data_IF_762799300774
#
_entry.id   IF_762799300774
#
_cell.length_a   1.000
_cell.length_b   1.000
_cell.length_c   1.000
_cell.angle_alpha   90.00
_cell.angle_beta   90.00
_cell.angle_gamma   90.00
#
_symmetry.space_group_name_H-M   'P 1'
#
loop_
_entity.id
_entity.type
_entity.pdbx_description
1 polymer ?
#
# COMPACT_ATOMS: atom_id res chain seq x y z
N UNK A 1 0.07 9.80 12.92
CA UNK A 1 1.27 10.89 14.36
C UNK A 1 2.25 11.56 13.21
N UNK A 2 2.99 13.10 13.40
CA UNK A 2 3.50 13.49 12.87
C UNK A 2 4.16 13.71 13.97
N UNK A 3 5.78 13.26 13.73
CA UNK A 3 6.89 13.12 14.48
C UNK A 3 7.33 14.52 13.98
N UNK A 4 7.25 15.20 13.16
CA UNK A 4 8.43 16.58 12.66
C UNK A 4 7.37 17.38 11.40
N UNK A 5 7.21 18.35 12.29
CA UNK A 5 6.36 19.44 10.64
C UNK A 5 7.43 20.69 10.75
N UNK A 6 8.25 20.75 9.84
CA UNK A 6 9.12 21.68 9.53
C UNK A 6 8.70 22.85 8.49
N UNK A 7 8.64 23.68 8.42
CA UNK A 7 8.10 24.98 7.78
C UNK A 7 9.76 25.39 6.59
N UNK A 8 9.76 25.76 5.65
CA UNK A 8 11.41 25.80 4.97
C UNK A 8 10.61 26.82 3.43
N UNK A 9 10.98 28.02 3.76
CA UNK A 9 11.18 29.13 2.97
C UNK A 9 12.37 28.74 2.12
N UNK A 10 12.38 28.74 0.83
CA UNK A 10 13.66 28.72 -0.49
C UNK A 10 12.84 29.43 -1.06
N UNK A 11 14.16 30.71 -1.85
CA UNK A 11 14.01 31.49 -2.78
C UNK A 11 14.63 30.99 -3.66
N UNK A 12 15.07 29.79 -3.94
CA UNK A 12 15.48 29.35 -5.08
C UNK A 12 14.89 28.92 -5.97
N UNK A 13 14.30 28.94 -7.37
CA UNK A 13 13.89 28.08 -7.68
C UNK A 13 14.36 26.40 -8.31
N UNK A 14 13.91 25.42 -7.72
CA UNK A 14 14.42 23.92 -7.95
C UNK A 14 13.39 23.88 -9.56
N UNK A 15 14.21 23.08 -10.43
CA UNK A 15 13.24 22.41 -11.28
C UNK A 15 13.03 20.94 -11.06
N UNK A 16 11.89 20.72 -11.27
CA UNK A 16 10.86 19.78 -11.11
C UNK A 16 10.29 18.90 -11.91
N UNK A 17 10.91 17.73 -11.98
CA UNK A 17 10.63 16.72 -13.22
C UNK A 17 9.89 15.75 -12.57
N UNK A 18 9.02 15.00 -13.29
CA UNK A 18 8.28 14.17 -12.99
C UNK A 18 8.48 12.85 -13.88
N UNK A 19 8.29 11.89 -12.75
CA UNK A 19 9.00 10.30 -13.47
C UNK A 19 7.82 9.47 -13.02
N UNK A 20 7.47 8.88 -14.24
CA UNK A 20 6.27 7.69 -13.62
C UNK A 20 7.36 6.11 -14.02
N UNK A 21 6.47 5.35 -13.13
CA UNK A 21 7.39 4.32 -13.52
C UNK A 21 7.22 3.53 -14.49
N UNK A 22 7.77 2.84 -15.22
CA UNK A 22 7.99 1.73 -16.17
C UNK A 22 7.75 1.00 -16.19
N UNK A 23 7.52 0.31 -15.19
CA UNK A 23 7.11 -1.57 -14.66
C UNK A 23 6.66 -1.24 -13.12
N UNK A 24 5.64 -1.99 -13.12
CA UNK A 24 5.15 -2.07 -11.93
C UNK A 24 5.10 -4.05 -11.71
N UNK A 25 4.49 -4.45 -10.46
CA UNK A 25 4.44 -5.54 -9.75
C UNK A 25 4.52 -5.82 -8.59
N UNK A 26 2.97 -6.19 -8.16
CA UNK A 26 2.14 -6.67 -6.95
C UNK A 26 2.87 -8.02 -6.87
N UNK A 27 3.08 -8.46 -5.84
CA UNK A 27 3.70 -10.00 -5.30
C UNK A 27 3.50 -10.29 -3.47
N UNK A 28 3.68 -11.05 -3.54
CA UNK A 28 3.63 -11.88 -1.94
C UNK A 28 5.46 -11.28 -1.51
N UNK A 29 4.99 -10.84 -0.66
CA UNK A 29 6.81 -10.39 0.31
C UNK A 29 6.45 -11.43 1.40
N UNK A 30 5.47 -11.18 2.12
CA UNK A 30 5.94 -11.74 3.24
C UNK A 30 5.08 -10.51 4.71
N UNK A 31 5.25 -11.18 5.69
CA UNK A 31 4.91 -10.37 7.25
C UNK A 31 6.23 -9.58 7.71
N UNK A 32 6.39 -8.70 7.74
CA UNK A 32 7.92 -7.58 7.92
C UNK A 32 7.70 -7.60 9.63
N UNK A 33 9.22 -8.14 10.61
CA UNK A 33 8.72 -7.84 11.68
C UNK A 33 8.97 -6.36 12.12
N UNK A 34 8.86 -6.46 13.37
CA UNK A 34 8.69 -4.87 13.86
C UNK A 34 9.67 -4.66 14.47
N UNK A 35 10.63 -3.65 14.47
CA UNK A 35 11.33 -3.31 15.74
C UNK A 35 11.36 -2.20 16.10
N UNK A 36 11.56 -1.84 17.66
CA UNK A 36 11.77 -0.21 18.37
C UNK A 36 13.48 0.08 17.47
N UNK A 37 13.31 1.29 16.99
CA UNK A 37 14.28 2.18 16.94
C UNK A 37 15.07 2.73 17.93
N UNK A 38 14.15 3.06 18.96
CA UNK A 38 14.58 3.79 20.43
C UNK A 38 13.30 3.31 21.32
N UNK A 39 13.73 3.52 22.63
CA UNK A 39 12.83 3.51 23.98
C UNK A 39 11.44 3.99 23.34
N UNK A 40 10.93 5.43 22.40
CA UNK A 40 10.22 6.00 22.53
C UNK A 40 9.98 6.06 21.20
N UNK A 41 10.41 5.63 20.46
CA UNK A 41 10.07 5.63 18.93
C UNK A 41 8.96 4.47 18.65
N UNK A 42 8.18 4.87 17.70
CA UNK A 42 7.11 3.86 16.66
C UNK A 42 7.77 2.26 16.40
N UNK A 43 6.89 1.50 16.69
CA UNK A 43 7.52 0.46 16.06
C UNK A 43 7.69 0.54 14.11
N UNK A 44 8.62 0.27 13.80
CA UNK A 44 9.19 0.13 12.46
C UNK A 44 9.15 -1.03 11.27
N UNK A 45 8.41 -1.29 11.00
CA UNK A 45 8.63 -2.61 9.98
C UNK A 45 10.24 -2.58 9.19
N UNK A 46 10.45 -3.89 9.34
CA UNK A 46 11.77 -4.10 8.97
C UNK A 46 11.85 -4.95 7.39
N UNK A 47 11.63 -4.24 6.39
CA UNK A 47 11.68 -4.61 5.08
C UNK A 47 12.17 -6.18 4.51
N UNK A 48 13.71 -6.36 5.08
CA UNK A 48 14.57 -7.75 4.61
C UNK A 48 13.95 -8.80 6.02
N UNK A 49 13.31 -8.49 6.92
CA UNK A 49 12.72 -9.41 8.19
C UNK A 49 11.65 -9.96 8.08
N UNK A 50 11.33 -10.68 6.96
CA UNK A 50 9.88 -11.55 6.84
C UNK A 50 9.87 -12.34 7.65
N UNK A 51 8.76 -12.84 8.48
CA UNK A 51 8.44 -13.78 9.43
C UNK A 51 6.90 -14.39 8.83
N UNK A 52 6.46 -15.47 9.47
CA UNK A 52 5.52 -16.79 8.38
C UNK A 52 4.46 -16.52 9.47
N UNK A 53 4.48 -15.72 10.49
CA UNK A 53 2.62 -15.32 10.97
C UNK A 53 2.26 -13.50 11.39
N UNK A 54 1.56 -13.28 11.03
CA UNK A 54 1.04 -11.97 10.77
C UNK A 54 1.04 -11.61 12.32
N UNK A 55 1.71 -10.07 12.54
CA UNK A 55 1.79 -9.78 13.65
C UNK A 55 0.65 -9.31 14.06
N UNK A 56 -0.57 -9.25 13.79
CA UNK A 56 -1.99 -8.70 13.94
C UNK A 56 -2.80 -9.70 13.72
N UNK A 57 -3.75 -10.13 14.26
CA UNK A 57 -4.90 -10.98 14.77
C UNK A 57 -6.46 -10.85 13.55
N UNK A 58 -6.05 -9.62 12.89
CA UNK A 58 -7.17 -9.20 12.00
C UNK A 58 -7.14 -8.76 10.76
N UNK A 59 -7.27 -8.84 9.45
CA UNK A 59 -7.05 -7.66 8.38
C UNK A 59 -8.49 -7.89 8.04
N UNK A 60 -8.41 -6.77 6.67
CA UNK A 60 -9.66 -6.81 6.29
C UNK A 60 -9.89 -8.38 4.90
N UNK A 61 -11.02 -8.93 5.04
CA UNK A 61 -11.17 -9.67 4.21
C UNK A 61 -12.10 -9.18 2.47
N UNK A 62 -11.81 -9.59 1.73
CA UNK A 62 -12.23 -9.52 0.70
C UNK A 62 -11.37 -10.00 -0.96
N UNK A 63 -12.01 -8.72 -2.09
CA UNK A 63 -11.17 -8.63 -2.95
C UNK A 63 -9.79 -8.00 -3.61
N UNK A 64 -8.71 -8.26 -3.27
CA UNK A 64 -7.65 -7.81 -3.75
C UNK A 64 -7.27 -7.73 -5.25
N UNK A 65 -6.27 -7.30 -5.23
CA UNK A 65 -5.41 -7.01 -6.35
C UNK A 65 -4.68 -8.47 -6.52
N UNK A 66 -4.97 -8.54 -8.21
CA UNK A 66 -4.39 -10.01 -8.56
C UNK A 66 -2.73 -8.89 -8.48
N UNK A 67 -1.64 -10.70 -8.57
CA UNK A 67 -0.18 -10.65 -8.33
C UNK A 67 0.51 -10.07 -10.31
N UNK A 68 1.09 -9.71 -10.22
CA UNK A 68 1.58 -9.05 -11.09
C UNK A 68 1.55 -7.47 -11.77
N UNK A 69 1.79 -7.33 -13.13
CA UNK A 69 1.47 -6.12 -13.43
C UNK A 69 0.38 -5.08 -13.03
N UNK A 70 0.57 -4.29 -12.79
CA UNK A 70 -0.78 -3.07 -12.38
C UNK A 70 -0.92 -1.82 -12.81
N UNK A 71 0.10 -1.46 -14.08
CA UNK A 71 0.59 -0.25 -14.21
C UNK A 71 -1.47 0.32 -15.04
N UNK A 72 -1.61 -0.01 -15.43
CA UNK A 72 -3.30 0.87 -15.75
C UNK A 72 -4.01 1.26 -13.89
N UNK A 73 -3.63 0.42 -13.07
CA UNK A 73 -4.20 1.06 -11.64
C UNK A 73 -3.57 2.25 -11.17
N UNK A 74 -3.00 2.58 -11.60
CA UNK A 74 -1.45 3.48 -11.01
C UNK A 74 -1.30 4.94 -12.21
N UNK A 75 -1.85 4.42 -13.16
CA UNK A 75 -1.50 5.45 -14.39
C UNK A 75 -1.96 7.12 -14.00
N UNK A 76 -3.23 6.99 -12.93
CA UNK A 76 -3.49 8.40 -12.69
C UNK A 76 -3.85 8.37 -11.54
N UNK A 77 -4.44 9.22 -11.17
CA UNK A 77 -5.06 9.94 -9.94
C UNK A 77 -6.62 9.49 -10.27
N UNK A 78 -7.35 8.70 -10.06
CA UNK A 78 -8.42 7.86 -10.08
C UNK A 78 -9.19 7.49 -9.47
N UNK A 79 -10.47 6.59 -10.00
CA UNK A 79 -10.93 5.58 -9.17
C UNK A 79 -10.37 4.28 -9.45
N UNK A 80 -9.21 4.49 -10.31
CA UNK A 80 -8.72 2.89 -10.28
C UNK A 80 -7.28 2.52 -9.16
N UNK A 81 -7.53 1.71 -8.56
CA UNK A 81 -6.60 1.44 -7.08
C UNK A 81 -6.25 0.13 -6.90
N UNK A 82 -4.75 0.34 -6.50
CA UNK A 82 -4.13 -0.95 -6.15
C UNK A 82 -4.75 -1.72 -4.94
N UNK A 83 -5.57 -2.52 -4.78
CA UNK A 83 -5.36 -3.13 -3.19
C UNK A 83 -4.96 -4.29 -3.11
N UNK A 84 -4.38 -3.65 -2.43
CA UNK A 84 -3.05 -4.69 -1.07
C UNK A 84 -3.72 -5.20 0.19
N UNK A 85 -3.07 -6.40 0.50
CA UNK A 85 -3.27 -7.00 1.49
C UNK A 85 -1.62 -7.42 2.27
N UNK A 86 -2.48 -7.62 3.54
CA UNK A 86 -1.33 -7.83 4.08
C UNK A 86 -0.39 -9.02 3.94
N UNK A 87 1.02 -8.83 3.51
CA UNK A 87 2.39 -9.27 3.29
C UNK A 87 2.27 -9.23 1.63
N UNK A 88 1.44 -8.18 1.25
CA UNK A 88 2.03 -8.11 -0.17
C UNK A 88 2.82 -6.47 -0.26
N UNK A 89 3.58 -6.62 -1.33
CA UNK A 89 4.69 -5.66 -1.97
C UNK A 89 4.31 -5.58 -2.96
N UNK A 90 4.24 -3.44 -3.45
CA UNK A 90 4.26 -3.23 -4.70
C UNK A 90 5.50 -2.42 -5.62
N UNK A 91 6.11 -3.16 -6.29
CA UNK A 91 7.38 -2.91 -6.35
C UNK A 91 6.75 -2.08 -8.04
N UNK A 92 7.73 -0.74 -8.08
CA UNK A 92 7.55 -0.17 -8.46
C UNK A 92 9.30 0.79 -9.60
N UNK A 93 9.33 0.18 -10.85
CA UNK A 93 10.66 0.67 -11.21
C UNK A 93 10.45 1.96 -12.00
N UNK A 94 11.35 2.62 -11.99
CA UNK A 94 12.05 3.90 -12.64
C UNK A 94 13.24 4.07 -13.73
N UNK A 95 12.66 4.62 -14.77
CA UNK A 95 14.18 4.48 -16.05
C UNK A 95 15.06 5.78 -15.67
N UNK A 96 16.01 5.52 -14.72
CA UNK A 96 17.01 6.68 -14.24
C UNK A 96 17.59 7.30 -15.47
N UNK A 97 17.61 7.02 -16.51
CA UNK A 97 18.11 7.47 -17.85
C UNK A 97 17.21 8.24 -18.46
N UNK A 98 15.98 8.42 -17.96
CA UNK A 98 15.29 9.41 -18.68
C UNK A 98 15.27 10.84 -17.74
N UNK A 99 16.45 11.17 -16.45
CA UNK A 99 15.73 11.67 -15.47
C UNK A 99 17.38 12.86 -16.41
N UNK A 100 17.65 14.31 -16.33
CA UNK A 100 18.29 15.25 -16.79
C UNK A 100 19.43 15.02 -15.76
N UNK A 101 20.69 15.36 -16.87
CA UNK A 101 21.90 15.42 -15.97
C UNK A 101 21.92 16.71 -15.26
N UNK A 102 22.73 15.97 -13.93
CA UNK A 102 23.00 16.73 -13.16
C UNK A 102 23.64 17.99 -12.84
N UNK A 103 23.55 19.36 -13.13
CA UNK A 103 24.54 20.54 -12.97
C UNK A 103 25.34 20.34 -12.02
N UNK A 104 26.66 20.93 -12.63
CA UNK A 104 27.94 20.50 -11.28
C UNK A 104 27.37 21.30 -9.96
N UNK A 105 27.87 20.75 -8.94
CA UNK A 105 27.18 21.42 -7.75
C UNK A 105 26.06 21.32 -6.89
N UNK A 106 25.37 20.84 -8.01
CA UNK A 106 23.63 20.80 -7.76
C UNK A 106 23.74 19.01 -6.78
N UNK A 107 22.46 18.63 -6.32
CA UNK A 107 22.38 17.23 -6.00
C UNK A 107 20.88 17.25 -6.09
N UNK A 108 20.19 16.16 -6.72
CA UNK A 108 19.30 15.09 -6.92
C UNK A 108 18.73 14.79 -5.73
N UNK A 109 17.26 15.79 -5.81
CA UNK A 109 16.55 14.82 -4.42
C UNK A 109 14.84 13.72 -4.90
N UNK A 110 14.39 13.01 -4.64
CA UNK A 110 13.05 12.40 -5.08
C UNK A 110 12.37 12.14 -3.97
N UNK A 111 11.18 12.55 -4.76
CA UNK A 111 9.82 13.03 -3.69
C UNK A 111 8.93 11.65 -4.19
N UNK A 112 8.41 10.87 -3.15
CA UNK A 112 7.91 10.30 -3.95
C UNK A 112 5.85 10.53 -3.57
N UNK A 113 4.98 11.04 -4.85
CA UNK A 113 3.94 10.98 -4.39
C UNK A 113 2.75 9.91 -4.45
N UNK A 114 2.30 9.95 -3.16
CA UNK A 114 1.15 8.86 -3.28
C UNK A 114 -0.08 9.02 -2.74
N UNK A 115 -0.88 8.47 -3.63
CA UNK A 115 -2.43 8.76 -3.09
C UNK A 115 -2.92 7.90 -2.60
N UNK A 116 -3.91 7.30 -1.49
CA UNK A 116 -3.87 6.06 -0.89
C UNK A 116 -4.53 6.39 0.46
N UNK A 117 -5.37 5.47 0.93
CA UNK A 117 -5.91 5.18 1.84
C UNK A 117 -6.03 3.19 2.75
N UNK A 118 -5.55 4.21 4.33
CA UNK A 118 -5.17 2.76 4.96
C UNK A 118 -7.11 2.08 5.57
N UNK A 119 -7.03 0.76 5.32
CA UNK A 119 -8.43 0.12 5.85
C UNK A 119 -7.61 -0.92 7.41
N UNK A 120 -8.15 -0.14 8.53
CA UNK A 120 -8.02 -1.10 9.19
C UNK A 120 -8.99 -2.10 9.51
N UNK A 121 -9.04 -3.11 10.47
CA UNK A 121 -10.14 -3.49 11.44
C UNK A 121 -10.34 -3.11 12.61
N UNK A 122 -10.50 -1.60 12.69
CA UNK A 122 -10.75 -0.94 14.00
C UNK A 122 -12.46 -1.27 14.36
N UNK A 123 -12.65 -1.00 15.42
CA UNK A 123 -13.99 -0.88 15.54
C UNK A 123 -14.73 0.31 15.48
N UNK A 124 -14.19 1.23 15.07
CA UNK A 124 -14.52 2.30 14.73
C UNK A 124 -14.55 2.79 13.37
N UNK A 125 -14.01 1.63 12.51
CA UNK A 125 -14.24 2.06 11.03
C UNK A 125 -15.46 1.33 10.57
N UNK A 126 -16.17 1.83 10.14
CA UNK A 126 -17.47 1.05 9.55
C UNK A 126 -17.21 -0.02 8.09
N UNK A 127 -17.34 -1.16 8.47
CA UNK A 127 -17.00 -2.31 7.72
C UNK A 127 -15.28 -2.45 7.65
N UNK A 128 -14.35 -2.17 8.51
CA UNK A 128 -13.43 -2.45 8.62
C UNK A 128 -13.29 -3.75 8.40
N UNK A 129 -13.34 -4.26 9.02
CA UNK A 129 -13.80 -6.19 8.65
C UNK A 129 -13.29 -6.64 7.01
N UNK A 130 -13.74 -5.68 5.94
CA UNK A 130 -13.82 -5.96 4.53
C UNK A 130 -13.21 -4.89 4.29
N UNK A 131 -12.63 -5.61 2.48
CA UNK A 131 -12.15 -4.62 1.77
C UNK A 131 -12.68 -3.71 1.24
N UNK A 132 -14.24 -3.39 1.00
CA UNK A 132 -14.82 -3.13 0.34
C UNK A 132 -15.72 -2.79 1.90
N UNK A 133 -16.64 -1.38 1.58
CA UNK A 133 -16.43 -0.46 0.06
C UNK A 133 -14.89 0.64 -0.42
N UNK A 134 -14.35 -0.18 -1.26
CA UNK A 134 -13.31 1.14 -1.79
C UNK A 134 -13.97 2.23 -1.77
N UNK A 135 -12.26 3.56 -1.38
CA UNK A 135 -12.00 4.54 -1.39
C UNK A 135 -12.52 4.78 -2.82
N UNK A 136 -12.56 6.38 -2.91
CA UNK A 136 -12.64 6.79 -4.34
C UNK A 136 -12.35 8.23 -4.50
N UNK A 137 -11.60 8.54 -5.58
CA UNK A 137 -11.22 10.12 -5.39
C UNK A 137 -11.65 11.30 -4.98
N UNK A 138 -12.92 11.08 -5.04
CA UNK A 138 -13.77 12.30 -4.92
C UNK A 138 -14.37 12.57 -3.08
N UNK A 139 -13.45 11.21 -2.12
CA UNK A 139 -13.57 11.14 -0.77
C UNK A 139 -13.15 11.75 -0.16
N UNK A 140 -12.15 12.95 -0.61
CA UNK A 140 -11.20 14.33 0.00
C UNK A 140 -11.51 15.26 -1.12
N UNK A 141 -12.80 15.20 -1.72
CA UNK A 141 -12.89 16.68 -2.07
C UNK A 141 -13.67 17.24 -1.15
N UNK A 142 -13.76 19.25 -1.08
CA UNK A 142 -14.31 19.64 -0.10
C UNK A 142 -15.77 19.62 -0.28
N UNK A 143 -16.47 18.98 -1.50
CA UNK A 143 -17.58 18.07 -2.18
C UNK A 143 -17.89 16.78 -1.58
N UNK A 144 -17.22 16.37 -0.79
CA UNK A 144 -17.26 15.19 -0.43
C UNK A 144 -18.88 14.73 0.09
N UNK A 145 -19.25 13.32 -0.24
CA UNK A 145 -20.75 13.23 0.14
C UNK A 145 -21.78 13.71 -1.01
N UNK A 146 -21.33 14.78 -2.06
CA UNK A 146 -22.09 15.13 -3.51
C UNK A 146 -22.18 14.58 -4.37
N UNK A 147 -20.92 13.54 -4.42
CA UNK A 147 -20.72 12.45 -6.05
C UNK A 147 -21.04 11.11 -5.38
N UNK A 148 -22.09 10.44 -6.33
CA UNK A 148 -22.41 9.09 -5.93
C UNK A 148 -20.76 8.37 -5.60
N UNK A 149 -20.89 7.47 -4.87
CA UNK A 149 -19.76 5.86 -4.79
C UNK A 149 -20.15 5.62 -6.08
N UNK A 150 -18.88 5.51 -6.80
CA UNK A 150 -18.90 4.38 -7.96
C UNK A 150 -19.43 2.78 -7.74
N UNK A 151 -19.81 2.58 -8.49
CA UNK A 151 -19.93 1.50 -8.81
C UNK A 151 -19.35 0.65 -9.35
N UNK A 152 -18.19 0.19 -8.06
CA UNK A 152 -16.95 -0.77 -8.73
C UNK A 152 -16.69 -1.75 -9.41
N UNK A 153 -18.61 -2.52 -8.82
CA UNK A 153 -18.71 -4.05 -9.07
C UNK A 153 -18.86 -4.67 -10.67
N UNK A 154 -19.05 -2.85 -10.98
CA UNK A 154 -19.39 -2.79 -12.68
C UNK A 154 -18.32 -2.11 -13.53
N UNK A 155 -17.17 -1.64 -12.60
CA UNK A 155 -16.06 -0.99 -13.61
C UNK A 155 -15.18 -2.09 -14.06
N UNK A 156 -14.33 -1.98 -14.92
CA UNK A 156 -13.78 -2.72 -15.98
C UNK A 156 -12.35 -2.82 -15.35
N UNK A 157 -11.69 -1.97 -14.66
CA UNK A 157 -10.26 -2.23 -14.32
C UNK A 157 -10.71 -2.69 -12.98
N UNK A 158 -11.73 -2.65 -11.92
CA UNK A 158 -11.87 -3.50 -11.02
C UNK A 158 -12.40 -4.75 -11.05
N UNK A 159 -13.30 -5.16 -11.87
CA UNK A 159 -13.37 -6.52 -12.23
C UNK A 159 -12.54 -7.61 -13.16
N UNK A 160 -11.13 -6.58 -13.78
CA UNK A 160 -9.95 -7.02 -14.55
C UNK A 160 -8.70 -7.56 -13.60
N UNK A 161 -9.12 -6.79 -12.27
CA UNK A 161 -7.54 -6.48 -11.83
C UNK A 161 -7.96 -7.23 -9.90
N UNK A 162 -9.21 -7.17 -9.74
CA UNK A 162 -9.43 -7.05 -8.21
C UNK A 162 -10.30 -8.80 -8.03
N UNK A 163 -9.44 -9.44 -8.29
CA UNK A 163 -9.84 -10.99 -8.32
C UNK A 163 -9.06 -12.22 -7.58
N UNK A 164 -8.30 -11.61 -6.80
CA UNK A 164 -7.64 -12.57 -5.95
C UNK A 164 -8.31 -11.98 -5.15
N UNK A 165 -8.94 -13.04 -3.68
CA UNK A 165 -9.68 -13.40 -2.97
C UNK A 165 -9.12 -13.59 -1.53
N UNK A 166 -8.83 -12.11 -0.25
CA UNK A 166 -8.03 -12.45 0.71
C UNK A 166 -9.06 -12.95 1.86
N UNK A 167 -8.96 -13.70 2.90
CA UNK A 167 -9.92 -14.45 3.96
C UNK A 167 -9.15 -13.64 4.79
N UNK A 168 -9.82 -13.74 6.16
CA UNK A 168 -9.57 -13.40 7.00
C UNK A 168 -7.87 -13.93 7.86
N UNK A 169 -6.89 -13.39 8.59
CA UNK A 169 -5.91 -13.66 9.31
C UNK A 169 -6.60 -14.88 10.61
N UNK A 170 -6.64 -16.13 10.31
CA UNK A 170 -7.09 -16.87 11.37
C UNK A 170 -5.62 -17.45 12.17
N UNK A 171 -5.42 -17.13 13.51
CA UNK A 171 -3.94 -17.69 14.33
C UNK A 171 -4.43 -18.96 14.44
N UNK A 172 -5.64 -19.61 14.88
CA UNK A 172 -5.75 -20.83 15.49
C UNK A 172 -5.49 -21.75 14.08
N UNK A 173 -5.78 -21.61 12.95
CA UNK A 173 -5.63 -22.05 11.49
C UNK A 173 -3.56 -22.26 11.64
N UNK A 174 -3.16 -21.61 11.96
CA UNK A 174 -1.58 -21.33 11.51
C UNK A 174 -0.86 -22.02 12.74
N UNK A 175 -1.51 -22.13 13.80
CA UNK A 175 -0.87 -23.16 14.70
C UNK A 175 -1.48 -24.63 14.99
N UNK A 176 -2.57 -24.94 14.51
CA UNK A 176 -2.99 -26.25 14.19
C UNK A 176 -1.92 -26.87 12.92
N UNK A 177 -1.83 -26.23 11.98
CA UNK A 177 -0.70 -26.72 10.76
C UNK A 177 0.57 -27.14 11.61
N UNK A 178 1.06 -26.49 12.05
CA UNK A 178 2.09 -26.57 13.32
C UNK A 178 2.59 -28.35 14.22
N UNK A 179 1.24 -27.95 14.46
CA UNK A 179 1.32 -29.25 15.75
C UNK A 179 1.31 -30.49 14.56
N UNK A 180 0.41 -30.34 13.61
CA UNK A 180 1.04 -32.14 12.83
C UNK A 180 2.07 -32.23 11.88
N UNK A 181 3.18 -31.13 11.99
CA UNK A 181 4.71 -31.52 11.57
C UNK A 181 5.33 -31.98 12.92
N UNK A 182 5.28 -31.87 13.66
CA UNK A 182 5.95 -32.26 15.33
C UNK A 182 5.52 -34.26 15.71
N UNK A 183 4.46 -34.89 14.75
CA UNK A 183 3.95 -36.41 15.27
C UNK A 183 4.58 -37.12 14.36
N UNK A 184 5.08 -36.32 13.36
CA UNK A 184 5.96 -37.82 12.46
C UNK A 184 6.93 -37.85 12.89
N UNK A 185 7.58 -38.53 13.65
CA UNK A 185 9.27 -39.41 13.64
C UNK A 185 8.51 -40.53 15.30
#
# INVERSE_FOLDING_TARGET
>A
HWDRIALFQNNRSAEVGTLRPTSTDLHWHGYGEFAAMGPSDPLTPLHENVQQRPPWRITPSGWATRYGAVDPLIAAEDNGVVTVAAGDELTLSFAADALPKIPSGHQRRFFLWTVGWNKDADYHVAAGDRIEPLPWHGMDDARHGQEPRPAFASDALHQRFNTRWVGPLNYERVEAKRGEKKTGR
#
